data_IF_991853944677
#
_entry.id   IF_991853944677
#
_cell.length_a   1.000
_cell.length_b   1.000
_cell.length_c   1.000
_cell.angle_alpha   90.00
_cell.angle_beta   90.00
_cell.angle_gamma   90.00
#
_symmetry.space_group_name_H-M   'P 1'
#
loop_
_entity.id
_entity.type
_entity.pdbx_description
1 polymer ?
#
# COMPACT_ATOMS: atom_id res chain seq x y z
N UNK A 1 21.45 -32.50 -0.82
CA UNK A 1 20.79 -31.43 -0.31
C UNK A 1 21.34 -30.20 0.70
N UNK A 2 22.16 -30.46 1.55
CA UNK A 2 23.26 -29.95 2.16
C UNK A 2 23.86 -28.78 1.42
N UNK A 3 24.17 -28.76 0.36
CA UNK A 3 24.56 -27.40 -0.81
C UNK A 3 23.83 -26.38 -1.27
N UNK A 4 22.50 -26.91 -1.64
CA UNK A 4 21.71 -26.54 -2.05
C UNK A 4 20.77 -25.49 -0.89
N UNK A 5 20.34 -26.32 0.34
CA UNK A 5 19.91 -25.39 1.79
C UNK A 5 21.17 -24.43 1.76
N UNK A 6 22.19 -24.54 1.81
CA UNK A 6 23.76 -23.27 1.85
C UNK A 6 23.80 -22.36 0.98
N UNK A 7 22.94 -22.97 -0.12
CA UNK A 7 23.21 -21.55 -1.09
C UNK A 7 21.77 -20.90 -1.20
N UNK A 8 20.41 -21.29 -0.46
CA UNK A 8 19.22 -21.14 -1.19
C UNK A 8 18.90 -19.96 0.19
N UNK A 9 19.31 -21.03 2.01
CA UNK A 9 19.19 -20.02 2.92
C UNK A 9 19.81 -18.44 3.07
N UNK A 10 20.84 -18.44 2.44
CA UNK A 10 21.15 -16.78 2.58
C UNK A 10 20.23 -15.57 1.70
N UNK A 11 20.12 -16.78 0.32
CA UNK A 11 19.19 -15.54 -0.78
C UNK A 11 17.56 -15.43 -0.08
N UNK A 12 17.48 -16.24 0.73
CA UNK A 12 16.06 -16.53 1.57
C UNK A 12 15.91 -15.05 2.54
N UNK A 13 16.97 -15.24 3.35
CA UNK A 13 17.36 -14.28 4.34
C UNK A 13 17.62 -13.15 3.62
N UNK A 14 18.13 -12.95 2.55
CA UNK A 14 18.19 -11.33 1.76
C UNK A 14 16.82 -10.84 1.09
N UNK A 15 15.99 -11.67 0.59
CA UNK A 15 14.31 -11.58 0.42
C UNK A 15 14.12 -11.07 1.45
N UNK A 16 14.34 -11.36 2.48
CA UNK A 16 13.35 -11.47 3.87
C UNK A 16 13.66 -9.88 4.41
N UNK A 17 15.07 -9.79 4.17
CA UNK A 17 15.60 -8.30 4.59
C UNK A 17 15.25 -7.15 3.80
N UNK A 18 15.06 -7.66 2.60
CA UNK A 18 14.31 -6.42 1.98
C UNK A 18 13.19 -5.99 2.03
N UNK A 19 12.10 -6.55 2.84
CA UNK A 19 10.78 -5.79 2.77
C UNK A 19 10.82 -5.63 4.35
N UNK A 20 12.06 -5.42 5.04
CA UNK A 20 12.10 -4.74 6.21
C UNK A 20 11.11 -3.48 6.32
N UNK A 21 10.75 -2.85 6.95
CA UNK A 21 10.19 -1.69 6.50
C UNK A 21 11.62 -0.56 7.47
N UNK A 22 11.79 0.11 6.55
CA UNK A 22 13.24 0.81 6.75
C UNK A 22 12.30 2.27 7.57
N UNK A 23 13.20 3.05 8.44
CA UNK A 23 13.06 4.31 8.39
C UNK A 23 12.70 4.91 7.23
N UNK A 24 11.42 5.28 7.09
CA UNK A 24 11.40 6.27 5.59
C UNK A 24 11.55 7.82 6.35
N UNK A 25 12.82 8.26 5.68
CA UNK A 25 12.95 9.50 5.39
C UNK A 25 12.33 10.05 4.37
N UNK A 26 10.95 10.99 4.86
CA UNK A 26 10.04 10.84 4.17
C UNK A 26 10.29 11.30 2.11
N UNK A 27 9.99 10.09 1.41
CA UNK A 27 9.86 10.14 0.07
C UNK A 27 8.63 10.61 -0.20
N UNK A 28 8.61 12.44 -0.04
CA UNK A 28 7.68 12.99 -0.64
C UNK A 28 8.23 14.66 -1.06
N UNK A 29 9.13 14.64 -1.80
CA UNK A 29 9.78 15.89 -2.36
C UNK A 29 8.02 16.70 -3.32
N UNK A 30 7.66 15.68 -2.94
CA UNK A 30 5.81 16.22 -3.15
C UNK A 30 4.99 16.65 -2.86
N UNK A 31 4.80 16.10 -1.25
CA UNK A 31 4.06 16.33 -0.11
C UNK A 31 4.69 17.55 0.55
N UNK A 32 6.34 17.44 0.73
CA UNK A 32 7.05 19.05 1.46
C UNK A 32 6.70 20.15 0.90
N UNK A 33 6.95 20.00 -1.03
CA UNK A 33 7.01 21.19 -1.92
C UNK A 33 5.27 21.55 -1.75
N UNK A 34 4.05 20.30 -1.65
CA UNK A 34 3.07 21.55 -1.24
C UNK A 34 2.76 21.88 -0.28
N UNK A 35 3.23 21.49 0.87
CA UNK A 35 2.47 21.87 2.40
C UNK A 35 3.89 23.24 2.69
N UNK A 36 4.54 23.40 1.72
CA UNK A 36 5.27 24.59 1.46
C UNK A 36 5.06 25.73 0.66
N UNK A 37 4.85 25.33 -0.25
CA UNK A 37 3.71 26.06 -0.97
C UNK A 37 1.96 26.57 -0.33
N UNK A 38 1.90 25.93 0.45
CA UNK A 38 0.58 26.09 0.77
C UNK A 38 0.86 26.87 1.88
N UNK A 39 2.06 26.66 2.65
CA UNK A 39 2.36 27.62 3.66
C UNK A 39 3.03 29.22 3.60
N UNK A 40 3.21 29.36 2.21
CA UNK A 40 3.55 30.46 1.85
C UNK A 40 2.89 31.40 1.28
N UNK A 41 1.98 30.64 0.69
CA UNK A 41 0.22 31.39 0.27
C UNK A 41 -0.51 32.05 0.96
N UNK A 42 -0.78 33.21 0.77
CA UNK A 42 -1.30 34.53 1.71
C UNK A 42 -2.75 33.82 2.18
N UNK A 43 -3.30 32.98 1.74
CA UNK A 43 -4.87 32.16 2.29
C UNK A 43 -4.96 31.19 3.08
N UNK A 44 -3.95 31.18 4.11
CA UNK A 44 -4.15 30.04 5.07
C UNK A 44 -4.39 29.06 4.67
N UNK A 45 -3.61 28.24 4.24
CA UNK A 45 -3.92 26.52 3.68
C UNK A 45 -4.13 25.91 5.10
N UNK A 46 -4.85 24.93 5.65
CA UNK A 46 -4.85 24.33 6.73
C UNK A 46 -4.04 23.11 6.29
N UNK A 47 -2.67 22.98 7.09
CA UNK A 47 -2.04 21.86 6.94
C UNK A 47 -2.40 20.55 7.70
N UNK A 48 -3.08 20.96 8.51
CA UNK A 48 -3.44 20.13 9.69
C UNK A 48 -3.79 18.53 9.56
N UNK A 49 -4.69 18.49 8.28
CA UNK A 49 -5.63 17.49 7.87
C UNK A 49 -4.59 16.48 7.06
N UNK A 50 -3.19 16.50 6.39
CA UNK A 50 -2.92 16.16 5.77
C UNK A 50 -2.53 14.72 5.11
N UNK A 51 -1.89 14.06 7.20
CA UNK A 51 -1.65 12.76 6.97
C UNK A 51 -2.99 12.23 7.18
N UNK A 52 -4.24 12.42 7.63
CA UNK A 52 -6.06 11.61 6.58
C UNK A 52 -6.04 11.63 5.48
N UNK A 53 -5.58 12.84 4.93
CA UNK A 53 -6.12 12.92 3.41
C UNK A 53 -5.17 11.56 2.98
N UNK A 54 -4.01 11.49 3.38
CA UNK A 54 -3.07 10.40 2.75
C UNK A 54 -3.90 8.81 2.75
N UNK A 55 -3.91 8.86 3.89
CA UNK A 55 -4.84 7.61 4.89
C UNK A 55 -5.75 7.26 4.03
N UNK A 56 -6.53 8.49 3.63
CA UNK A 56 -7.69 7.69 3.00
C UNK A 56 -8.03 7.76 1.65
N UNK A 57 -6.50 8.01 0.76
CA UNK A 57 -6.34 8.24 -1.14
C UNK A 57 -6.21 6.79 -0.43
N UNK A 58 -4.59 6.14 0.28
CA UNK A 58 -4.79 4.64 0.50
C UNK A 58 -5.32 3.75 0.21
N UNK A 59 -6.60 4.08 1.54
CA UNK A 59 -7.62 2.88 1.90
C UNK A 59 -8.15 2.83 0.58
N UNK A 60 -8.41 3.86 -0.18
CA UNK A 60 -9.48 3.65 -1.76
C UNK A 60 -9.24 2.62 -2.72
N UNK A 61 -7.73 2.19 -3.12
CA UNK A 61 -7.52 1.06 -3.36
C UNK A 61 -8.03 -0.54 -3.15
N UNK A 62 -7.64 -0.05 -2.08
CA UNK A 62 -8.13 -2.00 -1.09
C UNK A 62 -9.20 -1.88 -0.97
N UNK A 63 -10.19 -1.12 -0.79
CA UNK A 63 -11.76 -0.86 -0.71
C UNK A 63 -12.33 -1.42 -2.00
N UNK A 64 -11.66 -0.33 -2.85
CA UNK A 64 -12.18 -0.81 -3.99
C UNK A 64 -12.02 -2.35 -4.28
N UNK A 65 -10.40 -2.66 -4.65
CA UNK A 65 -10.06 -4.20 -4.31
C UNK A 65 -10.85 -5.23 -3.88
N UNK A 66 -11.40 -4.66 -2.86
CA UNK A 66 -11.91 -5.85 -1.77
C UNK A 66 -13.55 -5.99 -2.53
N UNK A 67 -14.41 -5.00 -2.50
CA UNK A 67 -15.47 -4.96 -3.76
C UNK A 67 -15.81 -5.78 -4.52
N UNK A 68 -14.93 -5.65 -5.37
CA UNK A 68 -14.82 -5.96 -6.59
C UNK A 68 -14.47 -8.04 -6.48
N UNK A 69 -13.51 -8.09 -5.67
CA UNK A 69 -13.35 -9.55 -5.15
C UNK A 69 -14.29 -10.17 -4.74
N UNK A 70 -15.19 -9.49 -3.61
CA UNK A 70 -16.34 -9.70 -3.16
C UNK A 70 -17.36 -10.53 -3.95
N UNK A 71 -17.56 -9.56 -4.76
CA UNK A 71 -18.91 -9.37 -5.94
C UNK A 71 -18.20 -10.98 -7.07
N UNK A 72 -17.36 -10.80 -7.19
CA UNK A 72 -16.97 -11.81 -8.32
C UNK A 72 -16.85 -13.14 -7.59
N UNK A 73 -16.40 -13.18 -6.41
CA UNK A 73 -16.85 -14.30 -5.53
C UNK A 73 -18.27 -14.86 -5.71
N UNK A 74 -19.03 -13.75 -4.87
CA UNK A 74 -20.34 -14.25 -4.99
C UNK A 74 -21.12 -14.74 -6.13
N UNK A 75 -20.81 -14.22 -7.28
CA UNK A 75 -20.64 -14.76 -8.76
C UNK A 75 -20.64 -15.92 -9.25
N UNK A 76 -19.44 -16.10 -9.18
CA UNK A 76 -18.92 -17.68 -8.91
C UNK A 76 -19.52 -18.29 -8.45
N UNK A 77 -19.62 -18.40 -6.97
CA UNK A 77 -20.47 -19.51 -6.07
C UNK A 77 -21.71 -19.82 -6.38
N UNK A 78 -22.19 -18.58 -6.94
CA UNK A 78 -23.95 -18.78 -7.41
C UNK A 78 -23.77 -19.64 -8.54
N UNK A 79 -22.95 -19.38 -9.84
CA UNK A 79 -22.76 -20.35 -10.67
C UNK A 79 -22.32 -21.51 -10.52
N UNK A 80 -21.76 -21.69 -9.76
CA UNK A 80 -21.08 -23.57 -9.33
C UNK A 80 -22.41 -23.83 -8.53
N UNK A 81 -23.29 -23.33 -7.74
CA UNK A 81 -24.83 -23.87 -7.15
C UNK A 81 -25.25 -24.24 -8.11
N UNK A 82 -25.56 -23.56 -9.32
CA UNK A 82 -26.82 -23.67 -10.27
C UNK A 82 -26.18 -25.04 -11.21
N UNK A 83 -24.95 -24.98 -11.35
CA UNK A 83 -24.36 -25.89 -12.50
C UNK A 83 -24.36 -27.60 -11.49
N UNK A 84 -24.55 -27.60 -10.12
CA UNK A 84 -24.68 -28.84 -9.28
C UNK A 84 -26.07 -29.07 -9.17
#
# INVERSE_FOLDING_TARGET
MKKVLFAVLPLLLVMLLSIAPRASYAQCTLCKNNVESARTDKDGYDISGLNKGILYMMAAPYVMGGLVGFFWYRNVRRKRQQAA
#
